data_IF_426163349706
#
_entry.id   IF_426163349706
#
_cell.length_a   1.000
_cell.length_b   1.000
_cell.length_c   1.000
_cell.angle_alpha   90.00
_cell.angle_beta   90.00
_cell.angle_gamma   90.00
#
_symmetry.space_group_name_H-M   'P 1'
#
loop_
_entity.id
_entity.type
_entity.pdbx_description
1 polymer ?
#
# COMPACT_ATOMS: atom_id res chain seq x y z
N UNK A 1 -19.90 -18.87 22.68
CA UNK A 1 -18.35 -17.88 23.20
C UNK A 1 -17.34 -18.70 23.81
N UNK A 2 -16.18 -18.26 22.60
CA UNK A 2 -14.94 -18.72 22.84
C UNK A 2 -14.51 -19.23 24.60
N UNK A 3 -13.97 -20.09 25.16
CA UNK A 3 -14.04 -20.73 26.57
C UNK A 3 -12.00 -20.59 26.56
N UNK A 4 -11.69 -19.54 27.71
CA UNK A 4 -10.00 -19.80 27.61
C UNK A 4 -10.30 -20.54 29.39
N UNK A 5 -10.04 -21.60 28.77
CA UNK A 5 -9.43 -23.09 30.01
C UNK A 5 -8.13 -22.77 30.46
N UNK A 6 -6.91 -21.83 30.22
CA UNK A 6 -6.08 -21.47 30.77
C UNK A 6 -5.41 -20.39 30.11
N UNK A 7 -5.65 -19.26 30.69
CA UNK A 7 -4.89 -18.16 30.72
C UNK A 7 -3.44 -18.03 30.89
N UNK A 8 -2.24 -17.55 29.69
CA UNK A 8 -1.39 -17.69 29.84
C UNK A 8 -0.63 -16.84 30.73
N UNK A 9 0.94 -16.39 30.76
CA UNK A 9 1.43 -15.12 31.17
C UNK A 9 1.50 -14.25 30.21
N UNK A 10 0.51 -13.19 30.82
CA UNK A 10 0.71 -12.07 29.89
C UNK A 10 1.05 -10.79 30.49
N UNK A 11 2.50 -10.67 31.43
CA UNK A 11 2.88 -9.59 32.25
C UNK A 11 4.68 -10.16 31.85
N UNK A 12 5.21 -9.74 31.60
CA UNK A 12 6.94 -9.39 31.32
C UNK A 12 6.90 -10.82 29.92
N UNK A 13 5.79 -10.19 29.01
CA UNK A 13 6.64 -11.03 27.85
C UNK A 13 7.41 -10.50 27.51
N UNK A 14 8.78 -10.94 27.22
CA UNK A 14 9.60 -10.56 26.51
C UNK A 14 10.01 -11.22 24.77
N UNK A 15 9.91 -10.09 24.06
CA UNK A 15 10.13 -9.79 22.54
C UNK A 15 10.89 -9.00 21.80
N UNK A 16 11.64 -9.56 20.92
CA UNK A 16 12.78 -8.76 20.14
C UNK A 16 11.60 -7.84 19.02
N UNK A 17 12.37 -6.86 19.15
CA UNK A 17 11.60 -5.87 17.64
C UNK A 17 12.68 -4.88 17.20
N UNK A 18 12.40 -4.91 16.17
CA UNK A 18 13.39 -3.91 14.96
C UNK A 18 12.80 -2.87 15.29
N UNK A 19 14.12 -1.64 15.26
CA UNK A 19 13.09 -0.09 15.18
C UNK A 19 14.79 -0.01 14.74
N UNK A 20 14.82 0.92 13.42
CA UNK A 20 15.54 2.03 12.58
C UNK A 20 15.04 3.35 12.94
N UNK A 21 16.24 4.17 13.46
CA UNK A 21 15.91 5.35 13.35
C UNK A 21 15.59 5.84 11.88
N UNK A 22 15.60 7.11 11.83
CA UNK A 22 15.03 7.60 10.30
C UNK A 22 16.07 8.44 9.64
N UNK A 23 17.22 8.12 9.23
CA UNK A 23 18.21 8.41 8.42
C UNK A 23 18.31 9.35 7.82
N UNK A 24 19.27 10.54 7.81
CA UNK A 24 18.97 11.55 6.07
C UNK A 24 18.92 11.14 4.84
N UNK A 25 19.61 9.86 4.49
CA UNK A 25 19.48 9.05 3.54
C UNK A 25 18.40 8.82 3.70
N UNK A 26 17.34 8.23 4.30
CA UNK A 26 16.04 7.63 3.95
C UNK A 26 14.95 9.12 3.94
N UNK A 27 15.12 9.89 4.03
CA UNK A 27 14.76 11.35 3.66
C UNK A 27 14.77 11.75 2.48
N UNK A 28 16.27 11.59 1.71
CA UNK A 28 16.85 11.69 0.36
C UNK A 28 16.07 11.28 -0.22
N UNK A 29 15.99 9.90 0.04
CA UNK A 29 15.53 9.06 -1.12
C UNK A 29 13.98 9.06 -0.80
N UNK A 30 13.54 9.25 -0.18
CA UNK A 30 11.65 9.72 -0.14
C UNK A 30 11.66 10.66 -0.96
N UNK A 31 12.55 12.39 -0.87
CA UNK A 31 12.20 13.22 -1.65
C UNK A 31 12.64 13.31 -3.14
N UNK A 32 13.79 12.33 -3.36
CA UNK A 32 14.08 10.84 -4.94
C UNK A 32 12.49 10.64 -5.11
N UNK A 33 12.49 10.55 -4.79
CA UNK A 33 10.84 9.39 -5.27
C UNK A 33 9.42 10.24 -5.49
N UNK A 34 9.13 11.10 -5.01
CA UNK A 34 8.27 12.50 -4.86
C UNK A 34 8.45 12.78 -5.80
N UNK A 35 10.03 13.70 -6.57
CA UNK A 35 10.48 14.76 -7.32
C UNK A 35 9.88 13.27 -8.71
N UNK A 36 10.29 12.01 -8.75
CA UNK A 36 10.24 11.49 -9.11
C UNK A 36 8.90 11.11 -10.03
N UNK A 37 7.78 11.40 -8.92
CA UNK A 37 6.35 11.35 -9.49
C UNK A 37 5.89 12.57 -10.27
N UNK A 38 6.09 13.81 -9.65
CA UNK A 38 5.87 14.76 -10.13
C UNK A 38 7.08 15.36 -11.48
N UNK A 39 7.83 14.63 -11.93
CA UNK A 39 8.47 14.91 -12.76
C UNK A 39 7.52 14.95 -14.01
N UNK A 40 7.62 16.20 -15.08
CA UNK A 40 6.92 16.29 -15.99
C UNK A 40 7.45 16.47 -17.54
N UNK A 41 7.03 15.84 -18.56
CA UNK A 41 7.00 16.04 -19.69
C UNK A 41 7.07 17.03 -20.57
N UNK A 42 8.16 17.81 -21.08
CA UNK A 42 8.23 18.94 -21.55
C UNK A 42 8.65 19.01 -22.76
N UNK A 43 7.88 19.49 -23.81
CA UNK A 43 8.28 19.48 -24.98
C UNK A 43 9.49 20.00 -25.81
N UNK A 44 10.47 18.69 -26.08
CA UNK A 44 11.66 18.86 -26.56
C UNK A 44 11.46 19.37 -28.23
N UNK A 45 12.70 20.25 -28.52
CA UNK A 45 13.28 20.46 -29.83
C UNK A 45 14.28 19.23 -30.18
N UNK A 46 14.63 19.25 -31.38
CA UNK A 46 15.55 18.23 -31.72
C UNK A 46 15.58 16.73 -32.12
N UNK A 47 16.53 15.74 -31.80
CA UNK A 47 16.18 14.53 -31.94
C UNK A 47 15.96 13.99 -30.37
N UNK A 48 15.17 12.67 -31.11
CA UNK A 48 15.38 11.57 -30.15
C UNK A 48 16.19 11.63 -28.91
N UNK A 49 16.15 11.33 -27.60
CA UNK A 49 17.69 10.40 -26.86
C UNK A 49 16.78 9.44 -25.79
N UNK A 50 17.59 8.39 -25.03
CA UNK A 50 17.21 7.69 -24.01
C UNK A 50 16.54 8.64 -23.22
N UNK A 51 15.84 8.51 -22.95
CA UNK A 51 14.89 8.36 -21.51
C UNK A 51 13.56 10.07 -22.12
N UNK A 52 13.92 9.95 -23.19
CA UNK A 52 12.77 11.10 -23.90
C UNK A 52 11.04 10.02 -23.59
N UNK A 53 10.46 10.87 -23.27
CA UNK A 53 8.99 10.26 -23.89
C UNK A 53 8.78 10.46 -25.53
N UNK A 54 8.21 9.75 -26.00
CA UNK A 54 8.11 10.09 -27.85
C UNK A 54 6.66 9.66 -27.96
N UNK A 55 5.63 10.27 -28.80
CA UNK A 55 4.65 10.17 -29.40
C UNK A 55 4.93 9.91 -30.35
N UNK A 56 4.01 8.15 -30.94
CA UNK A 56 4.60 7.55 -31.96
C UNK A 56 3.61 7.43 -32.38
N UNK A 57 3.80 7.02 -34.12
CA UNK A 57 2.59 5.78 -34.75
C UNK A 57 3.61 4.68 -35.47
N UNK A 58 3.38 3.35 -35.28
CA UNK A 58 4.45 2.48 -36.08
C UNK A 58 3.27 1.24 -36.70
N UNK A 59 4.20 0.82 -37.35
CA UNK A 59 3.16 -0.29 -38.51
C UNK A 59 4.28 -1.49 -38.48
N UNK A 60 3.93 -2.71 -37.82
CA UNK A 60 4.82 -3.94 -38.18
C UNK A 60 4.46 -4.76 -39.25
N UNK A 61 5.38 -5.19 -40.01
CA UNK A 61 5.39 -5.97 -41.07
C UNK A 61 6.53 -7.11 -41.13
N UNK A 62 6.05 -8.15 -41.57
CA UNK A 62 6.30 -9.35 -41.61
C UNK A 62 6.01 -9.32 -43.17
N UNK A 63 7.21 -10.09 -44.04
CA UNK A 63 7.76 -10.13 -45.36
C UNK A 63 6.78 -9.72 -46.39
N UNK A 64 6.62 -8.02 -45.67
CA UNK A 64 5.82 -7.24 -46.33
C UNK A 64 4.45 -7.31 -46.05
N UNK A 65 3.29 -7.94 -44.99
CA UNK A 65 2.25 -8.26 -44.86
C UNK A 65 2.01 -7.65 -42.80
N UNK A 66 1.20 -6.75 -42.43
CA UNK A 66 0.65 -6.07 -41.18
C UNK A 66 0.44 -7.19 -40.69
N UNK A 67 1.30 -7.44 -39.22
CA UNK A 67 0.96 -8.05 -38.55
C UNK A 67 0.14 -7.63 -37.29
N UNK A 68 -0.99 -8.91 -36.65
CA UNK A 68 -1.79 -8.30 -35.70
C UNK A 68 -0.80 -7.83 -34.01
N UNK A 69 -1.60 -6.47 -33.77
CA UNK A 69 -0.84 -6.29 -32.25
C UNK A 69 0.42 -5.57 -32.77
N UNK A 70 0.64 -5.54 -34.34
CA UNK A 70 1.84 -4.95 -34.50
C UNK A 70 2.21 -3.10 -34.52
N UNK A 71 0.09 -2.91 -34.98
CA UNK A 71 0.00 -1.31 -35.56
C UNK A 71 -0.82 -0.50 -34.20
N UNK A 72 -0.16 0.80 -33.92
CA UNK A 72 -1.08 1.78 -33.25
C UNK A 72 -0.51 2.97 -33.54
N UNK A 73 -1.35 4.01 -33.33
CA UNK A 73 -1.32 5.58 -33.44
C UNK A 73 -1.10 5.86 -32.34
N UNK A 74 -0.50 7.24 -32.01
CA UNK A 74 -0.56 8.14 -30.61
C UNK A 74 0.14 7.64 -29.88
N UNK A 75 0.70 6.36 -29.69
CA UNK A 75 1.63 5.22 -28.56
C UNK A 75 2.68 6.08 -27.93
N UNK A 76 2.39 6.38 -26.69
CA UNK A 76 3.73 6.94 -26.02
C UNK A 76 4.21 6.15 -25.12
N UNK A 77 5.17 6.44 -25.86
CA UNK A 77 6.55 5.45 -25.32
C UNK A 77 7.86 6.35 -24.20
N UNK A 78 8.42 5.74 -23.93
CA UNK A 78 9.49 6.26 -22.99
C UNK A 78 10.34 5.43 -23.47
N UNK A 79 11.82 5.97 -23.74
CA UNK A 79 12.98 5.54 -24.93
C UNK A 79 13.91 5.00 -23.84
N UNK A 80 14.14 3.66 -23.57
CA UNK A 80 15.23 2.97 -22.64
C UNK A 80 14.17 2.62 -21.53
N UNK A 81 12.86 2.47 -21.44
CA UNK A 81 11.96 1.69 -21.29
C UNK A 81 12.27 0.10 -20.97
N UNK A 82 11.98 -0.26 -22.34
CA UNK A 82 12.33 -1.82 -22.36
C UNK A 82 10.93 -2.55 -22.48
N UNK A 83 9.86 -1.51 -23.43
CA UNK A 83 8.84 -2.11 -23.16
C UNK A 83 8.58 -2.74 -24.73
N UNK A 84 9.29 -2.07 -25.73
CA UNK A 84 9.43 -2.70 -26.78
C UNK A 84 10.18 -3.84 -26.80
N UNK A 85 10.39 -4.77 -28.01
CA UNK A 85 11.40 -5.55 -28.40
C UNK A 85 12.99 -5.09 -28.16
N UNK A 86 13.80 -5.78 -28.14
CA UNK A 86 15.41 -4.94 -28.39
C UNK A 86 15.45 -4.46 -29.18
N UNK A 87 16.56 -3.65 -29.63
CA UNK A 87 16.44 -2.87 -30.04
C UNK A 87 15.67 -1.54 -30.89
N UNK A 88 14.56 -2.06 -30.38
CA UNK A 88 13.45 -1.07 -31.22
C UNK A 88 13.61 0.32 -30.40
N UNK A 89 13.74 0.50 -29.77
CA UNK A 89 13.91 1.96 -28.59
C UNK A 89 15.28 2.35 -29.39
N UNK A 90 16.50 1.31 -29.31
CA UNK A 90 17.61 2.23 -29.57
C UNK A 90 17.67 2.29 -30.79
N UNK A 91 16.90 2.31 -32.22
CA UNK A 91 17.05 2.76 -33.43
C UNK A 91 16.29 3.70 -34.08
N UNK A 92 15.56 4.36 -32.70
CA UNK A 92 15.12 5.47 -32.37
C UNK A 92 15.83 6.80 -32.22
N UNK A 93 16.56 6.47 -31.48
CA UNK A 93 17.55 7.81 -30.97
C UNK A 93 18.29 8.47 -32.24
N UNK A 94 17.88 9.50 -32.49
CA UNK A 94 18.82 10.65 -32.90
C UNK A 94 17.47 10.44 -34.25
N UNK A 95 16.11 10.25 -34.24
CA UNK A 95 14.86 10.26 -35.07
C UNK A 95 14.33 11.82 -34.79
N UNK A 96 14.10 12.90 -35.71
CA UNK A 96 13.27 14.10 -35.31
C UNK A 96 12.07 14.14 -35.15
N UNK A 97 11.16 14.44 -35.05
CA UNK A 97 9.64 15.68 -35.08
C UNK A 97 9.70 15.41 -36.35
N UNK A 98 8.29 14.63 -37.03
CA UNK A 98 7.55 14.67 -38.13
C UNK A 98 8.61 12.82 -38.89
N UNK A 99 9.97 12.77 -38.55
CA UNK A 99 10.55 11.46 -39.21
C UNK A 99 9.74 10.09 -39.21
N UNK A 100 9.27 9.93 -40.27
CA UNK A 100 8.78 8.26 -40.54
C UNK A 100 10.69 7.59 -40.96
N UNK A 101 10.98 6.35 -39.96
CA UNK A 101 11.97 5.69 -40.15
C UNK A 101 11.60 4.17 -40.13
N UNK A 102 12.26 3.17 -41.07
CA UNK A 102 12.10 1.45 -41.07
C UNK A 102 12.73 1.05 -39.94
N UNK A 103 12.68 0.64 -38.97
CA UNK A 103 13.63 -0.51 -37.97
C UNK A 103 13.66 -1.25 -38.56
N UNK A 104 14.53 -2.23 -38.77
CA UNK A 104 14.46 -3.56 -38.83
C UNK A 104 15.10 -4.22 -37.86
N UNK A 105 14.23 -5.48 -37.27
CA UNK A 105 14.22 -5.80 -35.89
C UNK A 105 14.06 -7.42 -36.12
N UNK A 106 14.42 -7.78 -35.26
CA UNK A 106 14.39 -9.75 -34.89
C UNK A 106 13.87 -9.53 -33.62
N UNK A 107 12.63 -10.55 -33.68
CA UNK A 107 12.25 -10.61 -32.07
C UNK A 107 12.54 -12.00 -31.85
N UNK A 108 12.80 -11.88 -30.05
CA UNK A 108 13.35 -12.54 -29.40
C UNK A 108 12.66 -14.01 -29.72
N UNK A 109 13.77 -14.64 -29.45
CA UNK A 109 13.20 -16.18 -30.18
C UNK A 109 12.27 -17.73 -28.99
N UNK A 110 12.00 -16.35 -27.80
CA UNK A 110 11.89 -16.81 -26.13
C UNK A 110 10.00 -16.21 -26.63
N UNK A 111 9.44 -15.45 -27.49
CA UNK A 111 8.16 -14.23 -27.85
C UNK A 111 6.78 -15.37 -28.13
N UNK A 112 6.16 -14.53 -27.04
CA UNK A 112 5.00 -15.56 -26.62
C UNK A 112 4.15 -15.83 -28.06
N UNK A 113 4.54 -15.39 -28.93
CA UNK A 113 3.47 -15.88 -30.30
C UNK A 113 4.46 -16.61 -31.31
N UNK A 114 4.45 -17.54 -31.52
CA UNK A 114 5.40 -18.83 -32.16
C UNK A 114 5.26 -18.32 -33.49
N UNK A 115 4.49 -17.76 -34.10
CA UNK A 115 4.76 -16.92 -35.76
C UNK A 115 5.49 -15.42 -35.66
N UNK A 116 6.05 -15.23 -34.28
CA UNK A 116 6.75 -13.73 -34.58
C UNK A 116 8.12 -14.23 -34.00
N UNK A 117 8.05 -15.38 -32.86
CA UNK A 117 9.39 -15.91 -32.49
C UNK A 117 10.31 -15.83 -33.33
N UNK A 118 11.48 -15.43 -33.01
CA UNK A 118 12.63 -15.38 -34.25
C UNK A 118 12.71 -14.70 -35.66
N UNK A 119 11.28 -14.20 -35.73
CA UNK A 119 10.84 -13.77 -37.15
C UNK A 119 11.88 -12.14 -37.26
N UNK A 120 12.41 -11.99 -38.35
CA UNK A 120 12.66 -10.71 -39.14
C UNK A 120 11.58 -9.88 -39.28
N UNK A 121 11.53 -8.71 -38.74
CA UNK A 121 10.75 -7.67 -39.47
C UNK A 121 10.56 -6.13 -39.28
N UNK A 122 9.38 -5.45 -39.82
CA UNK A 122 10.17 -4.15 -40.43
C UNK A 122 9.25 -3.00 -39.68
N UNK A 123 9.51 -2.70 -38.44
CA UNK A 123 8.67 -1.53 -37.94
C UNK A 123 8.72 -0.29 -38.97
N UNK A 124 7.42 0.48 -39.28
CA UNK A 124 8.01 1.81 -39.57
C UNK A 124 7.18 2.69 -38.79
N UNK A 125 8.25 3.25 -38.27
CA UNK A 125 8.01 4.22 -37.15
C UNK A 125 7.78 5.60 -37.45
N UNK A 126 6.84 6.68 -37.00
CA UNK A 126 6.90 8.33 -37.38
C UNK A 126 6.95 8.59 -36.01
N UNK A 127 7.63 9.70 -35.17
CA UNK A 127 7.72 10.64 -34.41
C UNK A 127 6.97 11.35 -34.44
N UNK A 128 5.92 12.02 -34.08
CA UNK A 128 5.08 13.00 -33.66
C UNK A 128 5.18 13.86 -32.83
N UNK A 129 5.47 13.41 -31.69
CA UNK A 129 6.24 14.29 -30.80
C UNK A 129 7.37 13.67 -30.03
N UNK A 130 8.37 14.63 -29.47
CA UNK A 130 9.47 14.64 -28.85
C UNK A 130 9.23 15.12 -27.55
N UNK A 131 9.65 14.71 -25.89
CA UNK A 131 9.23 15.38 -24.57
C UNK A 131 10.42 14.83 -23.70
N UNK A 132 10.72 15.60 -23.00
CA UNK A 132 12.34 15.50 -22.28
C UNK A 132 11.48 14.95 -20.79
N UNK A 133 11.29 14.26 -19.94
CA UNK A 133 11.52 14.14 -18.78
C UNK A 133 11.77 15.08 -17.60
N UNK A 134 11.43 16.24 -17.40
CA UNK A 134 12.28 17.11 -16.92
C UNK A 134 11.99 16.40 -15.25
N UNK A 135 12.79 16.20 -14.27
CA UNK A 135 12.90 15.91 -13.24
C UNK A 135 12.27 17.29 -12.38
N UNK A 136 11.00 17.14 -11.69
CA UNK A 136 11.00 18.02 -10.28
C UNK A 136 12.20 18.30 -9.99
N UNK A 137 12.65 19.85 -10.02
CA UNK A 137 13.83 19.89 -8.87
C UNK A 137 12.97 20.14 -7.25
N UNK A 138 13.59 19.97 -5.91
CA UNK A 138 13.58 20.31 -4.99
C UNK A 138 13.82 22.21 -4.91
N UNK A 139 12.46 22.57 -5.22
CA UNK A 139 12.52 24.50 -4.68
C UNK A 139 11.20 24.82 -4.02
N UNK A 140 11.40 25.61 -4.06
CA UNK A 140 9.86 26.65 -2.81
C UNK A 140 8.42 25.97 -3.87
N UNK A 141 8.45 26.13 -5.26
CA UNK A 141 7.35 25.44 -6.06
C UNK A 141 7.23 24.25 -6.13
N UNK A 142 7.91 23.35 -5.99
CA UNK A 142 7.76 21.88 -5.76
C UNK A 142 6.77 21.88 -4.13
N UNK A 143 7.46 22.23 -3.50
CA UNK A 143 7.02 22.64 -2.18
C UNK A 143 5.62 22.71 -1.88
N UNK A 144 5.39 23.88 -2.29
CA UNK A 144 4.01 24.55 -2.60
C UNK A 144 2.59 23.74 -3.58
N UNK A 145 3.57 23.04 -4.12
CA UNK A 145 2.38 21.94 -5.03
C UNK A 145 1.62 21.24 -4.27
N UNK A 146 2.26 21.04 -3.03
CA UNK A 146 1.83 19.88 -2.16
C UNK A 146 0.74 20.60 -1.40
N UNK A 147 0.53 21.75 -1.30
CA UNK A 147 -0.85 22.85 -0.71
C UNK A 147 -0.52 22.05 0.58
N UNK A 148 0.51 21.58 1.24
CA UNK A 148 1.21 21.56 3.01
C UNK A 148 0.45 23.08 4.22
N UNK A 149 -0.51 22.85 4.93
CA UNK A 149 -0.97 23.74 5.64
C UNK A 149 0.76 23.99 6.56
N UNK A 150 1.43 25.14 6.77
CA UNK A 150 2.45 25.69 7.15
C UNK A 150 3.85 25.17 6.79
N UNK A 151 4.14 24.84 5.87
CA UNK A 151 5.34 23.98 4.90
C UNK A 151 5.32 24.97 3.36
N UNK A 152 6.36 26.15 4.02
CA UNK A 152 6.29 26.66 3.05
C UNK A 152 8.15 26.69 2.04
N UNK A 153 9.07 25.83 2.82
CA UNK A 153 10.68 26.02 2.25
C UNK A 153 10.81 24.35 2.18
N UNK A 154 11.61 24.05 1.65
CA UNK A 154 12.53 22.98 1.28
C UNK A 154 13.26 22.57 2.76
N UNK A 155 13.07 23.10 3.79
CA UNK A 155 13.53 22.64 5.57
C UNK A 155 12.26 22.11 6.00
N UNK A 156 11.66 23.19 5.66
CA UNK A 156 10.17 22.47 6.60
C UNK A 156 9.68 20.98 5.93
N UNK A 157 9.71 20.89 4.39
CA UNK A 157 9.35 20.20 3.65
C UNK A 157 10.33 18.89 3.94
N UNK A 158 11.70 18.87 3.90
CA UNK A 158 12.28 17.70 4.13
C UNK A 158 12.12 17.35 6.11
N UNK A 159 11.48 17.95 6.32
CA UNK A 159 11.88 17.84 8.25
C UNK A 159 10.28 17.32 8.21
N UNK A 160 8.87 17.50 7.33
CA UNK A 160 7.64 17.50 7.27
C UNK A 160 8.18 15.39 6.81
N UNK A 161 8.53 15.24 5.61
CA UNK A 161 8.92 13.84 5.42
C UNK A 161 9.40 13.10 6.38
N UNK A 162 10.55 13.82 7.00
CA UNK A 162 11.47 12.93 8.33
C UNK A 162 9.66 12.92 9.14
N UNK A 163 9.09 13.68 10.13
CA UNK A 163 8.19 13.32 10.66
C UNK A 163 7.74 12.24 10.02
N UNK A 164 7.23 12.19 8.96
CA UNK A 164 6.21 11.09 8.25
C UNK A 164 6.66 9.69 8.10
N UNK A 165 7.75 9.40 7.74
CA UNK A 165 8.90 8.32 8.21
C UNK A 165 8.77 7.96 9.81
N UNK A 166 8.99 9.00 10.69
CA UNK A 166 8.98 8.60 11.71
C UNK A 166 7.65 8.16 12.12
N UNK A 167 6.67 8.55 11.82
CA UNK A 167 4.83 7.93 12.07
C UNK A 167 5.02 7.01 11.51
N UNK A 168 5.54 6.62 10.75
CA UNK A 168 5.36 5.25 9.86
C UNK A 168 6.39 4.41 10.45
N UNK A 169 7.54 4.61 10.74
CA UNK A 169 8.64 3.81 11.49
C UNK A 169 8.07 3.40 12.95
N UNK A 170 7.35 4.47 13.53
CA UNK A 170 6.67 4.16 14.45
C UNK A 170 5.50 3.08 14.59
N UNK A 171 4.37 3.26 13.68
CA UNK A 171 2.86 2.68 13.49
C UNK A 171 3.77 1.00 13.14
N UNK A 172 4.98 0.85 12.30
CA UNK A 172 5.73 -0.44 11.81
C UNK A 172 5.86 -1.30 13.37
N UNK A 173 6.64 -0.69 14.48
CA UNK A 173 7.06 -0.82 15.47
C UNK A 173 5.99 -1.56 15.96
N UNK A 174 4.85 -0.65 16.41
CA UNK A 174 4.03 -0.64 17.12
C UNK A 174 3.26 -1.91 16.66
N UNK A 175 2.50 -2.00 15.52
CA UNK A 175 1.93 -3.35 15.09
C UNK A 175 2.85 -4.78 14.74
N UNK A 176 4.59 -4.14 14.47
CA UNK A 176 5.68 -5.51 15.57
C UNK A 176 5.50 -5.71 16.74
N UNK A 177 5.46 -4.84 17.67
CA UNK A 177 5.62 -5.20 18.70
C UNK A 177 3.88 -6.06 19.19
N UNK A 178 3.16 -5.15 19.12
CA UNK A 178 1.31 -6.23 18.92
C UNK A 178 1.82 -7.64 18.30
N UNK A 179 1.96 -7.82 17.05
CA UNK A 179 1.82 -8.79 16.41
C UNK A 179 2.36 -9.96 17.59
N UNK A 180 4.29 -9.52 18.12
CA UNK A 180 4.61 -10.40 18.78
C UNK A 180 4.61 -10.38 19.99
N UNK A 181 4.09 -9.90 20.49
CA UNK A 181 3.52 -10.51 22.01
C UNK A 181 2.22 -10.59 22.07
N UNK A 182 1.07 -10.68 20.94
CA UNK A 182 -0.15 -11.34 20.22
C UNK A 182 0.36 -13.16 20.28
N UNK A 183 1.43 -13.42 19.55
CA UNK A 183 2.20 -14.75 19.13
C UNK A 183 2.49 -15.25 20.60
N UNK A 184 2.78 -14.70 21.76
CA UNK A 184 3.32 -15.46 22.67
C UNK A 184 2.38 -15.77 23.48
N UNK A 185 1.25 -14.79 23.57
CA UNK A 185 -0.08 -15.22 24.39
C UNK A 185 -0.59 -16.04 23.46
N UNK A 186 -0.86 -16.72 22.42
CA UNK A 186 -1.98 -17.55 21.53
C UNK A 186 -0.71 -19.02 22.13
N UNK A 187 0.34 -18.57 22.22
CA UNK A 187 1.09 -20.18 22.99
C UNK A 187 1.48 -20.04 24.05
N UNK A 188 0.82 -19.32 24.68
CA UNK A 188 0.94 -19.67 26.35
C UNK A 188 -0.16 -19.90 26.99
N UNK A 189 -1.12 -19.95 26.23
CA UNK A 189 -2.82 -19.89 26.64
C UNK A 189 -3.55 -20.79 25.92
N UNK A 190 -4.28 -21.79 26.73
CA UNK A 190 -5.51 -22.93 25.95
C UNK A 190 -6.51 -22.13 26.08
N UNK A 191 -6.90 -21.91 24.99
CA UNK A 191 -8.00 -21.66 24.74
C UNK A 191 -8.98 -22.37 23.06
N UNK A 192 -10.30 -22.51 23.93
CA UNK A 192 -11.27 -23.34 22.93
C UNK A 192 -11.88 -22.76 22.35
N UNK A 193 -11.85 -22.19 20.96
CA UNK A 193 -12.69 -21.17 20.41
C UNK A 193 -13.59 -21.67 19.64
N UNK A 194 -14.67 -21.06 19.64
CA UNK A 194 -16.51 -21.35 19.18
C UNK A 194 -16.76 -21.52 17.28
N UNK A 195 -17.15 -22.14 16.86
CA UNK A 195 -16.96 -21.59 15.48
C UNK A 195 -17.75 -20.50 14.61
N UNK A 196 -18.59 -19.68 15.79
CA UNK A 196 -19.05 -18.59 15.73
C UNK A 196 -18.34 -17.34 16.39
N UNK A 197 -17.37 -17.46 17.15
CA UNK A 197 -16.61 -16.69 17.11
C UNK A 197 -15.37 -16.43 15.33
N UNK A 198 -14.86 -17.58 14.94
CA UNK A 198 -13.79 -17.69 13.84
C UNK A 198 -14.58 -17.11 12.62
N UNK A 199 -15.74 -17.09 12.64
CA UNK A 199 -16.96 -16.89 11.54
C UNK A 199 -16.92 -15.39 11.48
N UNK A 200 -17.31 -14.73 12.92
CA UNK A 200 -16.95 -12.95 12.87
C UNK A 200 -15.85 -12.97 12.54
N UNK A 201 -14.78 -13.37 12.99
CA UNK A 201 -13.11 -13.03 12.62
C UNK A 201 -12.98 -13.01 10.77
N UNK A 202 -13.49 -14.16 10.19
CA UNK A 202 -13.45 -14.33 9.11
C UNK A 202 -14.12 -13.19 8.00
N UNK A 203 -15.24 -12.60 8.62
CA UNK A 203 -16.66 -12.05 8.06
C UNK A 203 -15.61 -10.45 8.55
N UNK A 204 -14.95 -10.11 9.36
CA UNK A 204 -14.01 -9.04 9.45
C UNK A 204 -12.75 -8.92 8.70
N UNK A 205 -11.79 -9.65 8.76
CA UNK A 205 -11.00 -10.05 7.66
C UNK A 205 -11.67 -9.87 6.09
N UNK A 206 -12.62 -10.24 6.12
CA UNK A 206 -13.16 -10.32 4.86
C UNK A 206 -13.58 -8.79 4.35
N UNK A 207 -14.35 -8.45 5.09
CA UNK A 207 -14.53 -6.88 5.36
C UNK A 207 -13.22 -6.04 4.77
N UNK A 208 -12.14 -6.16 5.82
CA UNK A 208 -11.11 -5.39 5.79
C UNK A 208 -10.46 -5.08 4.70
N UNK A 209 -10.39 -6.36 3.38
CA UNK A 209 -9.72 -6.49 2.46
C UNK A 209 -10.84 -6.09 1.42
N UNK A 210 -11.90 -6.22 1.41
CA UNK A 210 -13.01 -5.35 0.60
C UNK A 210 -12.97 -4.03 0.71
N UNK A 211 -12.77 -3.24 1.83
CA UNK A 211 -12.86 -1.45 1.91
C UNK A 211 -11.19 -1.19 1.34
N UNK A 212 -10.48 -1.82 1.38
CA UNK A 212 -9.12 -1.66 0.59
C UNK A 212 -9.17 -1.78 -0.43
N UNK A 213 -9.78 -2.84 -1.13
CA UNK A 213 -9.82 -2.56 -2.88
C UNK A 213 -10.88 -1.40 -3.26
N UNK A 214 -11.88 -1.25 -2.00
CA UNK A 214 -13.13 -0.07 -2.42
C UNK A 214 -12.03 1.00 -2.42
N UNK A 215 -11.60 1.45 -1.91
CA UNK A 215 -10.34 2.43 -1.78
C UNK A 215 -9.46 2.88 -2.79
N UNK A 216 -9.30 1.60 -3.52
CA UNK A 216 -8.49 1.20 -4.79
C UNK A 216 -9.83 0.96 -6.08
N UNK A 217 -11.06 1.31 -6.42
CA UNK A 217 -12.13 1.11 -6.72
C UNK A 217 -12.35 0.24 -7.49
N UNK A 218 -11.57 -1.10 -6.49
CA UNK A 218 -12.20 -2.20 -7.42
C UNK A 218 -13.13 -2.91 -6.44
N UNK A 219 -14.13 -4.02 -6.95
CA UNK A 219 -15.21 -4.72 -6.31
C UNK A 219 -14.29 -6.17 -5.41
N UNK A 220 -14.22 -6.76 -4.40
CA UNK A 220 -13.80 -7.57 -4.00
C UNK A 220 -14.18 -8.97 -5.21
N UNK A 221 -15.70 -9.13 -5.62
CA UNK A 221 -16.17 -9.94 -6.81
C UNK A 221 -15.31 -9.61 -8.26
N UNK A 222 -14.76 -8.67 -8.80
CA UNK A 222 -13.86 -8.65 -9.60
C UNK A 222 -12.60 -9.14 -9.46
N UNK A 223 -11.75 -8.84 -7.97
CA UNK A 223 -10.58 -9.04 -7.41
C UNK A 223 -10.77 -10.49 -7.67
N UNK A 224 -11.46 -11.22 -6.94
CA UNK A 224 -11.82 -13.02 -6.69
C UNK A 224 -11.61 -13.49 -8.25
N UNK A 225 -12.50 -13.14 -9.28
CA UNK A 225 -12.31 -12.99 -10.94
C UNK A 225 -11.11 -13.07 -11.92
N UNK A 226 -9.66 -12.01 -11.17
CA UNK A 226 -8.99 -11.40 -11.19
C UNK A 226 -7.50 -13.17 -10.76
N UNK A 227 -7.86 -13.21 -9.53
CA UNK A 227 -7.03 -14.51 -9.30
C UNK A 227 -7.51 -15.49 -9.50
N UNK A 228 -8.80 -15.77 -9.85
CA UNK A 228 -9.40 -17.43 -10.34
C UNK A 228 -9.56 -17.90 -9.34
N UNK A 229 -9.95 -16.77 -8.30
CA UNK A 229 -10.35 -18.09 -6.74
C UNK A 229 -11.98 -16.97 -6.60
N UNK A 230 -12.26 -18.42 -5.75
CA UNK A 230 -14.36 -17.89 -5.08
C UNK A 230 -13.91 -17.80 -3.30
N UNK A 231 -14.88 -17.42 -3.12
CA UNK A 231 -15.17 -16.93 -1.85
C UNK A 231 -14.63 -17.87 -0.29
N UNK A 232 -14.84 -19.32 -1.05
CA UNK A 232 -14.53 -20.04 -0.04
C UNK A 232 -12.79 -20.31 -0.14
N UNK A 233 -12.25 -20.24 -1.30
CA UNK A 233 -11.22 -20.54 -1.59
C UNK A 233 -10.10 -18.60 -0.57
N UNK A 234 -11.13 -17.42 -0.84
CA UNK A 234 -10.59 -16.21 0.06
C UNK A 234 -10.61 -17.10 1.79
N UNK A 235 -11.84 -17.38 2.56
CA UNK A 235 -11.96 -17.76 3.28
C UNK A 235 -11.29 -18.98 3.95
N UNK A 236 -10.23 -19.75 3.07
CA UNK A 236 -9.86 -20.85 3.30
C UNK A 236 -7.98 -19.98 4.05
N UNK A 237 -7.93 -19.30 2.93
CA UNK A 237 -6.67 -18.38 2.88
C UNK A 237 -6.48 -17.29 4.26
N UNK A 238 -7.62 -17.10 4.82
CA UNK A 238 -8.23 -15.69 5.72
C UNK A 238 -8.53 -16.68 6.92
N UNK A 239 -8.27 -17.98 7.19
CA UNK A 239 -8.93 -19.07 8.28
C UNK A 239 -7.71 -19.01 9.05
N UNK A 240 -6.66 -19.19 9.18
CA UNK A 240 -5.49 -19.26 10.09
C UNK A 240 -5.45 -18.18 10.80
N UNK A 241 -5.74 -16.92 10.03
CA UNK A 241 -5.75 -15.32 10.72
C UNK A 241 -6.51 -15.31 11.52
N UNK A 242 -7.73 -15.76 10.96
CA UNK A 242 -8.98 -15.71 11.80
C UNK A 242 -9.26 -16.18 12.93
N UNK A 243 -8.53 -17.41 12.80
CA UNK A 243 -8.42 -18.12 14.42
C UNK A 243 -7.42 -17.98 15.20
N UNK A 244 -6.64 -16.93 14.67
CA UNK A 244 -5.61 -16.53 15.70
C UNK A 244 -6.35 -15.13 16.82
N UNK A 245 -6.80 -14.39 15.37
CA UNK A 245 -7.77 -13.22 16.29
C UNK A 245 -8.86 -13.39 17.12
N UNK A 246 -9.58 -15.08 16.40
CA UNK A 246 -10.69 -15.21 17.89
C UNK A 246 -9.95 -15.84 18.90
N UNK A 247 -9.09 -16.17 18.73
CA UNK A 247 -8.13 -16.71 20.02
C UNK A 247 -8.04 -15.65 21.35
N UNK A 248 -7.02 -14.69 20.45
CA UNK A 248 -6.74 -13.32 20.83
C UNK A 248 -7.94 -12.46 21.66
N UNK A 249 -9.06 -12.79 21.00
CA UNK A 249 -10.37 -11.75 21.34
C UNK A 249 -11.07 -12.43 22.79
N UNK A 250 -10.52 -13.95 22.62
CA UNK A 250 -11.24 -14.24 23.78
C UNK A 250 -9.97 -14.51 24.87
N UNK A 251 -9.07 -13.95 24.59
CA UNK A 251 -8.07 -14.04 25.56
C UNK A 251 -8.03 -12.33 26.37
N UNK A 252 -8.34 -11.27 25.34
CA UNK A 252 -8.55 -9.91 26.10
C UNK A 252 -9.74 -9.84 26.87
N UNK A 253 -10.93 -10.73 26.20
CA UNK A 253 -12.17 -10.72 27.02
C UNK A 253 -11.82 -11.55 28.62
N UNK A 254 -11.24 -12.39 28.30
CA UNK A 254 -10.32 -13.20 30.10
C UNK A 254 -9.76 -12.00 30.72
N UNK A 255 -8.61 -11.33 30.16
CA UNK A 255 -8.06 -10.41 30.92
C UNK A 255 -8.90 -9.03 31.78
N UNK A 256 -9.97 -8.81 30.69
CA UNK A 256 -10.75 -7.58 31.21
C UNK A 256 -11.48 -8.24 32.58
N UNK A 257 -11.84 -9.97 32.60
CA UNK A 257 -11.92 -10.33 33.68
C UNK A 257 -11.90 -11.15 34.79
N UNK A 258 -10.52 -10.88 34.52
CA UNK A 258 -9.54 -11.31 35.34
C UNK A 258 -8.99 -10.31 36.16
N UNK A 259 -8.41 -8.95 35.61
CA UNK A 259 -8.52 -7.70 35.77
C UNK A 259 -9.31 -6.65 36.45
N UNK A 260 -10.36 -7.07 36.27
CA UNK A 260 -11.78 -6.37 36.29
C UNK A 260 -11.55 -4.84 35.71
N UNK A 261 -10.85 -4.85 34.77
CA UNK A 261 -10.91 -3.73 34.00
C UNK A 261 -12.04 -3.00 33.25
N UNK A 262 -12.72 -1.74 33.98
CA UNK A 262 -14.07 -1.09 33.77
C UNK A 262 -13.59 0.41 33.75
N UNK A 263 -13.88 0.69 32.40
CA UNK A 263 -14.10 1.90 31.98
C UNK A 263 -14.94 3.10 32.64
N UNK A 264 -14.65 4.03 33.21
CA UNK A 264 -15.34 4.79 33.98
C UNK A 264 -15.82 5.91 33.22
N UNK A 265 -17.07 6.51 33.93
CA UNK A 265 -17.96 7.49 33.01
C UNK A 265 -17.19 8.48 32.90
N UNK A 266 -15.84 8.69 33.45
CA UNK A 266 -14.93 10.32 32.88
C UNK A 266 -14.23 9.94 31.96
N UNK A 267 -13.67 8.68 31.19
CA UNK A 267 -13.24 8.11 30.16
C UNK A 267 -13.98 7.64 28.79
N UNK A 268 -15.35 7.56 29.09
CA UNK A 268 -16.16 7.60 28.51
C UNK A 268 -16.79 8.84 27.93
N UNK A 269 -16.85 10.21 29.06
CA UNK A 269 -17.23 11.60 28.83
C UNK A 269 -16.21 12.28 27.92
N UNK A 270 -14.71 11.65 28.40
CA UNK A 270 -13.64 12.09 27.38
C UNK A 270 -13.67 11.75 26.12
N UNK A 271 -14.26 10.35 25.93
CA UNK A 271 -13.59 10.13 24.57
C UNK A 271 -15.13 10.59 23.37
N UNK A 272 -15.96 10.50 24.02
CA UNK A 272 -17.28 11.40 23.28
C UNK A 272 -17.01 13.15 23.55
N UNK A 273 -15.74 13.74 24.33
CA UNK A 273 -15.38 14.94 23.77
C UNK A 273 -14.84 15.00 22.58
N UNK A 274 -14.16 13.86 22.84
CA UNK A 274 -12.72 13.46 21.29
C UNK A 274 -13.61 13.66 20.34
N UNK A 275 -14.49 12.75 20.00
CA UNK A 275 -15.78 12.82 19.02
C UNK A 275 -16.59 13.91 18.46
N UNK A 276 -16.66 14.57 19.51
CA UNK A 276 -17.89 15.45 19.16
C UNK A 276 -16.48 17.05 18.36
N UNK A 277 -14.83 17.09 18.74
CA UNK A 277 -14.19 18.17 18.47
C UNK A 277 -14.24 17.46 16.94
N UNK A 278 -14.05 16.10 16.69
CA UNK A 278 -13.73 15.40 15.16
C UNK A 278 -14.68 15.53 14.44
N UNK A 279 -15.77 15.75 14.90
CA UNK A 279 -16.68 15.52 13.92
C UNK A 279 -17.51 16.77 13.68
N UNK A 280 -17.12 18.09 14.82
CA UNK A 280 -17.71 19.15 15.06
C UNK A 280 -19.10 19.19 15.51
N UNK A 281 -19.42 18.14 16.13
CA UNK A 281 -20.91 18.06 16.59
C UNK A 281 -21.03 18.12 18.00
N UNK A 282 -22.26 18.84 18.53
CA UNK A 282 -22.67 18.66 20.11
C UNK A 282 -22.37 17.51 20.66
N UNK A 283 -21.80 17.31 21.86
CA UNK A 283 -21.91 15.92 22.41
C UNK A 283 -23.38 15.21 22.78
N UNK A 284 -24.15 16.10 22.56
CA UNK A 284 -25.51 15.49 23.08
C UNK A 284 -25.79 14.89 21.71
N UNK A 285 -25.67 15.14 20.43
CA UNK A 285 -26.02 14.62 19.40
C UNK A 285 -25.15 13.68 19.18
N UNK A 286 -24.03 13.54 19.72
CA UNK A 286 -23.18 12.52 19.70
C UNK A 286 -23.59 10.94 20.62
N UNK A 287 -23.67 11.64 21.43
CA UNK A 287 -24.54 10.36 22.49
C UNK A 287 -25.72 10.01 21.91
N UNK A 288 -26.99 10.60 21.24
CA UNK A 288 -28.12 9.82 20.74
C UNK A 288 -27.67 9.05 19.75
N UNK A 289 -26.30 9.05 19.29
CA UNK A 289 -26.20 8.27 17.84
C UNK A 289 -25.12 7.03 17.95
N UNK A 290 -24.77 6.95 19.42
CA UNK A 290 -23.36 5.94 19.77
C UNK A 290 -24.33 5.20 20.35
N UNK A 291 -23.73 4.13 20.58
CA UNK A 291 -23.73 2.41 21.49
C UNK A 291 -22.83 2.89 22.79
N UNK A 292 -23.28 3.48 24.03
CA UNK A 292 -22.68 3.88 25.00
C UNK A 292 -21.93 2.74 25.52
N UNK A 293 -22.59 1.80 25.81
CA UNK A 293 -22.24 0.14 26.15
C UNK A 293 -21.43 -0.33 25.29
N UNK A 294 -21.63 -0.72 23.74
CA UNK A 294 -20.36 -0.70 23.09
C UNK A 294 -19.15 0.09 23.17
N UNK A 295 -19.12 1.56 23.37
CA UNK A 295 -17.87 2.86 23.53
C UNK A 295 -17.56 1.81 24.88
N UNK A 296 -17.82 1.56 25.78
CA UNK A 296 -17.23 0.79 27.01
C UNK A 296 -16.84 -0.17 26.62
N UNK A 297 -17.36 -1.24 25.89
CA UNK A 297 -16.79 -2.68 25.65
C UNK A 297 -15.28 -1.87 25.15
N UNK A 298 -15.41 -1.33 24.22
CA UNK A 298 -14.36 -1.45 23.20
C UNK A 298 -12.78 -0.63 23.81
N UNK A 299 -13.68 0.20 25.06
CA UNK A 299 -12.23 0.97 25.70
C UNK A 299 -11.83 0.40 26.80
N UNK A 300 -12.65 -0.66 27.29
CA UNK A 300 -12.28 -1.81 28.30
C UNK A 300 -11.14 -2.89 27.41
N UNK A 301 -11.60 -2.99 26.03
CA UNK A 301 -10.42 -4.02 25.08
C UNK A 301 -9.28 -2.90 24.75
N UNK A 302 -9.24 -1.74 24.84
CA UNK A 302 -7.92 -0.81 24.63
C UNK A 302 -7.48 -0.98 26.13
N UNK A 303 -7.78 -0.56 27.27
CA UNK A 303 -6.81 -0.51 28.36
C UNK A 303 -6.45 -2.00 28.44
N UNK A 304 -7.34 -3.30 28.32
CA UNK A 304 -6.71 -4.41 28.15
C UNK A 304 -5.54 -4.64 26.80
N UNK A 305 -5.96 -4.38 26.09
CA UNK A 305 -4.01 -4.31 25.27
C UNK A 305 -3.43 -3.86 25.44
N UNK A 306 -3.68 -2.06 26.23
CA UNK A 306 -2.54 -1.43 26.75
C UNK A 306 -1.96 -2.46 28.12
N UNK A 307 -2.66 -2.77 28.48
CA UNK A 307 -1.83 -3.29 30.18
C UNK A 307 -0.99 -4.55 29.66
N UNK A 308 -1.07 -5.14 28.53
CA UNK A 308 -0.76 -6.22 28.19
C UNK A 308 0.82 -5.60 27.50
N UNK A 309 0.41 -4.70 26.36
CA UNK A 309 1.66 -4.08 25.85
C UNK A 309 2.74 -3.74 26.58
N UNK A 310 2.34 -2.66 28.26
CA UNK A 310 3.02 -1.88 28.68
C UNK A 310 3.69 -2.65 29.63
N UNK A 311 3.04 -4.53 30.30
CA UNK A 311 3.88 -4.92 30.93
C UNK A 311 4.51 -5.57 30.15
N UNK A 312 4.85 -5.76 28.49
CA UNK A 312 5.76 -6.89 28.06
C UNK A 312 7.30 -6.09 27.86
N UNK A 313 8.13 -6.68 28.13
CA UNK A 313 9.80 -5.93 27.43
C UNK A 313 9.71 -6.16 26.71
N UNK A 314 10.41 -4.94 25.57
CA UNK A 314 11.06 -4.96 24.79
C UNK A 314 12.56 -5.05 24.24
N UNK A 315 12.54 -5.91 23.43
CA UNK A 315 14.44 -5.96 23.42
C UNK A 315 14.66 -5.35 21.94
N UNK A 316 15.58 -3.96 21.68
CA UNK A 316 15.75 -3.32 20.45
C UNK A 316 16.36 -4.28 19.67
N UNK A 317 16.74 -4.85 18.55
CA UNK A 317 17.26 -4.95 17.93
C UNK A 317 17.73 -4.02 16.41
#
# INVERSE_FOLDING_TARGET
MSKVNQLGNYTGIEVKVTSRQVLDEDVEKEIQHLLSQKSQLVEKEGTVENGDVTTIDFKGLKDGVAFDGGTAEGYQLEIGSGSFIPGFEEQMIGMKKGETRDLNLTFPENYGVADLAGADVIFQVTVHHIASKVQAQLDEEFVKSFQMPDVETVEDFKKKVRESLENQNAQTLRAEKENKVLGVLIENSDVEVDEADIQKALDQHVQYVSNELAGQGMALEQYLQMMGMDMDALHAQLMPAAKQQAIFEAIIDEIIRVENLMTSDEDVDRQVDLMSQQYQMDKKDILEKIDLEGLRRDLNRIQASQLILNSAKFIME
#
